data_IF_893539532930
#
_entry.id   IF_893539532930
#
_cell.length_a   1.000
_cell.length_b   1.000
_cell.length_c   1.000
_cell.angle_alpha   90.00
_cell.angle_beta   90.00
_cell.angle_gamma   90.00
#
_symmetry.space_group_name_H-M   'P 1'
#
loop_
_entity.id
_entity.type
_entity.pdbx_description
1 polymer ?
#
# COMPACT_ATOMS: atom_id res chain seq x y z
N UNK A 1 -27.27 30.13 -3.63
CA UNK A 1 -26.09 29.58 -4.54
C UNK A 1 -25.41 28.30 -4.29
N UNK A 2 -23.93 29.09 -4.25
CA UNK A 2 -22.97 28.17 -4.19
C UNK A 2 -23.09 27.91 -2.63
N UNK A 3 -23.39 28.63 -1.28
CA UNK A 3 -24.00 27.94 -0.19
C UNK A 3 -24.70 27.01 -0.22
N UNK A 4 -26.08 26.64 -1.20
CA UNK A 4 -26.82 25.61 -0.86
C UNK A 4 -25.60 24.18 -1.67
N UNK A 5 -25.34 24.57 -2.74
CA UNK A 5 -24.08 23.51 -3.19
C UNK A 5 -23.20 23.03 -2.32
N UNK A 6 -22.40 24.00 -1.15
CA UNK A 6 -21.49 23.28 -0.38
C UNK A 6 -22.50 22.25 0.84
N UNK A 7 -23.38 22.98 1.43
CA UNK A 7 -24.36 22.27 2.00
C UNK A 7 -25.16 21.30 2.32
N UNK A 8 -25.55 21.22 0.40
CA UNK A 8 -25.65 19.72 0.26
C UNK A 8 -24.49 18.84 0.12
N UNK A 9 -23.10 19.38 -0.46
CA UNK A 9 -22.13 18.72 -0.38
C UNK A 9 -22.09 18.01 0.39
N UNK A 10 -21.78 18.82 1.97
CA UNK A 10 -21.13 18.98 3.39
C UNK A 10 -22.05 17.64 3.95
N UNK A 11 -23.46 17.26 3.68
CA UNK A 11 -23.97 16.47 4.20
C UNK A 11 -24.30 15.41 3.52
N UNK A 12 -24.09 15.29 1.66
CA UNK A 12 -24.42 14.00 1.39
C UNK A 12 -23.14 13.49 1.52
N UNK A 13 -21.77 13.66 1.89
CA UNK A 13 -20.57 12.97 1.93
C UNK A 13 -20.24 12.87 3.66
N UNK A 14 -21.30 13.34 4.40
CA UNK A 14 -20.43 13.51 5.72
C UNK A 14 -18.94 14.11 5.91
N UNK A 15 -19.23 15.06 5.23
CA UNK A 15 -17.73 15.63 5.58
C UNK A 15 -17.28 16.35 6.81
N UNK A 16 -18.50 16.79 7.43
CA UNK A 16 -18.42 17.46 9.26
C UNK A 16 -19.63 16.96 9.42
N UNK A 17 -18.79 16.78 11.13
CA UNK A 17 -19.69 16.45 12.05
C UNK A 17 -20.05 17.69 13.59
N UNK A 18 -21.00 18.25 14.05
CA UNK A 18 -20.91 18.77 15.18
C UNK A 18 -19.94 18.74 15.72
N UNK A 19 -19.45 19.24 16.50
CA UNK A 19 -18.47 20.03 17.13
C UNK A 19 -16.98 19.73 16.35
N UNK A 20 -17.12 19.49 15.42
CA UNK A 20 -15.75 19.23 14.44
C UNK A 20 -14.93 21.26 14.36
N UNK A 21 -13.01 20.84 14.67
CA UNK A 21 -12.24 21.36 14.35
C UNK A 21 -11.88 21.32 12.93
N UNK A 22 -11.93 22.65 12.16
CA UNK A 22 -11.59 22.48 10.84
C UNK A 22 -10.46 23.57 10.65
N UNK A 23 -9.41 23.18 9.71
CA UNK A 23 -8.36 24.07 9.06
C UNK A 23 -8.29 23.69 8.27
N UNK A 24 -8.29 25.23 7.50
CA UNK A 24 -8.94 25.81 5.98
C UNK A 24 -7.56 26.00 5.54
N UNK A 25 -7.17 25.56 4.25
CA UNK A 25 -5.85 25.95 3.38
C UNK A 25 -6.10 27.05 2.71
N UNK A 26 -5.83 28.48 3.09
CA UNK A 26 -6.06 29.66 2.70
C UNK A 26 -4.48 29.76 1.69
N UNK A 27 -4.24 30.18 0.96
CA UNK A 27 -3.91 30.12 0.06
C UNK A 27 -3.67 31.69 -0.48
N UNK A 28 -5.00 32.60 -0.29
CA UNK A 28 -5.43 33.81 -0.42
C UNK A 28 -5.89 33.74 -2.22
N UNK A 29 -6.30 32.73 -2.94
CA UNK A 29 -6.80 32.90 -3.92
C UNK A 29 -8.50 32.89 -4.04
N UNK A 30 -8.88 33.03 -5.09
CA UNK A 30 -10.67 32.74 -4.81
C UNK A 30 -11.01 31.82 -4.82
N UNK A 31 -10.85 30.51 -4.74
CA UNK A 31 -11.03 29.67 -4.35
C UNK A 31 -11.09 29.44 -2.99
N UNK A 32 -9.34 29.38 -2.34
CA UNK A 32 -9.58 29.46 -0.83
C UNK A 32 -10.03 30.70 0.06
N UNK A 33 -10.49 31.75 -0.40
CA UNK A 33 -11.14 32.44 0.00
C UNK A 33 -12.49 32.81 -0.19
N UNK A 34 -13.22 31.85 -1.09
CA UNK A 34 -14.13 31.20 -0.92
C UNK A 34 -15.33 29.79 -0.04
N UNK A 35 -14.03 28.87 0.17
CA UNK A 35 -14.39 28.16 0.83
C UNK A 35 -14.19 28.21 1.95
N UNK A 36 -13.35 29.53 2.89
CA UNK A 36 -12.88 30.40 3.91
C UNK A 36 -14.40 30.54 4.24
N UNK A 37 -14.75 31.81 3.94
CA UNK A 37 -15.77 32.60 3.91
C UNK A 37 -16.94 31.55 4.00
N UNK A 38 -17.29 30.52 3.27
CA UNK A 38 -18.66 29.70 2.74
C UNK A 38 -18.57 28.75 4.03
N UNK A 39 -17.31 28.23 4.36
CA UNK A 39 -17.63 27.57 6.06
C UNK A 39 -17.88 28.72 7.14
N UNK A 40 -17.30 29.75 7.16
CA UNK A 40 -17.44 30.54 8.29
C UNK A 40 -18.57 30.97 8.05
N UNK A 41 -19.61 31.36 7.10
CA UNK A 41 -21.05 31.71 7.16
C UNK A 41 -21.76 30.20 7.22
N UNK A 42 -21.44 29.19 7.30
CA UNK A 42 -21.91 28.19 8.11
C UNK A 42 -21.43 27.22 9.59
N UNK A 43 -20.80 28.11 9.75
CA UNK A 43 -20.32 27.62 10.97
C UNK A 43 -21.23 27.24 12.52
N UNK A 44 -22.11 28.21 12.27
CA UNK A 44 -23.46 27.72 13.73
C UNK A 44 -23.65 26.92 13.09
N UNK A 45 -24.94 26.68 12.12
CA UNK A 45 -25.23 25.65 11.28
C UNK A 45 -24.49 24.35 11.24
N UNK A 46 -23.62 24.05 11.52
CA UNK A 46 -22.89 22.45 11.39
C UNK A 46 -22.13 22.58 13.13
N UNK A 47 -21.87 23.70 13.83
CA UNK A 47 -21.61 23.67 14.95
C UNK A 47 -19.54 23.26 15.05
N UNK A 48 -19.21 24.09 14.00
CA UNK A 48 -17.79 23.91 13.78
C UNK A 48 -17.42 24.71 14.40
N UNK A 49 -15.55 24.59 14.66
CA UNK A 49 -14.63 25.58 14.90
C UNK A 49 -13.71 26.02 13.78
N UNK A 50 -13.15 27.17 13.40
CA UNK A 50 -12.96 27.06 12.35
C UNK A 50 -11.49 27.58 12.55
N UNK A 51 -10.05 27.24 11.89
CA UNK A 51 -8.99 27.79 11.47
C UNK A 51 -8.33 28.06 10.16
N UNK A 52 -7.39 28.92 10.03
CA UNK A 52 -7.24 28.97 8.43
C UNK A 52 -5.31 28.71 9.06
N UNK A 53 -4.47 28.26 7.80
CA UNK A 53 -3.36 27.98 7.35
C UNK A 53 -2.62 28.85 6.56
N UNK A 54 -1.69 29.18 6.00
CA UNK A 54 -1.21 30.05 5.03
C UNK A 54 0.41 29.69 4.91
N UNK A 55 0.75 29.07 3.91
CA UNK A 55 2.07 29.11 3.63
C UNK A 55 2.76 29.46 2.42
N UNK A 56 3.78 30.45 3.34
CA UNK A 56 4.50 31.04 2.16
C UNK A 56 5.57 30.53 1.59
N UNK A 57 6.04 30.54 0.53
CA UNK A 57 6.88 29.15 -0.45
C UNK A 57 8.31 29.72 -0.61
N UNK A 58 8.07 31.00 -0.07
CA UNK A 58 9.46 31.71 -0.26
C UNK A 58 10.39 32.19 -1.49
N UNK A 59 9.48 31.51 -2.91
CA UNK A 59 9.43 31.64 -4.02
C UNK A 59 9.01 33.36 -4.63
N UNK A 60 8.87 34.51 -4.32
CA UNK A 60 8.16 35.27 -5.20
C UNK A 60 8.42 36.59 -4.14
N UNK A 61 9.49 36.60 -3.04
CA UNK A 61 9.65 37.59 -2.47
C UNK A 61 8.96 38.88 -1.86
N UNK A 62 8.64 39.65 -2.12
CA UNK A 62 7.06 41.03 -1.98
C UNK A 62 5.95 40.09 -2.34
N UNK A 63 5.55 39.47 -3.82
CA UNK A 63 4.31 39.11 -3.17
C UNK A 63 4.13 37.96 -2.41
N UNK A 64 4.70 37.08 -1.97
CA UNK A 64 4.61 35.93 -1.05
C UNK A 64 3.86 36.29 0.33
N UNK A 65 4.96 37.75 0.59
CA UNK A 65 5.14 39.02 1.96
C UNK A 65 3.29 39.42 2.25
N UNK A 66 2.96 40.02 0.45
CA UNK A 66 1.67 40.52 0.26
C UNK A 66 0.72 39.45 0.83
N UNK A 67 0.56 37.86 -0.39
CA UNK A 67 -0.24 37.07 0.25
C UNK A 67 -0.31 36.65 1.65
N UNK A 68 0.51 36.80 2.44
CA UNK A 68 0.58 36.28 3.78
C UNK A 68 -0.20 37.39 4.66
N UNK A 69 0.53 38.65 4.75
CA UNK A 69 -0.49 39.46 5.10
C UNK A 69 -1.98 39.70 4.73
N UNK A 70 -2.77 39.30 3.54
CA UNK A 70 -3.75 39.26 2.92
C UNK A 70 -4.34 37.99 3.89
N UNK A 71 -3.65 36.96 3.82
CA UNK A 71 -4.63 35.81 4.25
C UNK A 71 -4.68 35.97 5.88
N UNK A 72 -3.58 36.82 6.49
CA UNK A 72 -3.78 36.96 8.39
C UNK A 72 -4.90 37.98 8.64
N UNK A 73 -4.91 39.09 7.35
CA UNK A 73 -5.87 39.96 7.87
C UNK A 73 -7.67 39.57 7.34
N UNK A 74 -7.27 38.65 6.30
CA UNK A 74 -8.58 38.07 5.76
C UNK A 74 -9.65 37.01 7.42
N UNK A 75 -8.56 36.38 7.64
CA UNK A 75 -8.77 35.45 8.87
C UNK A 75 -9.53 36.19 9.98
N UNK A 76 -8.27 37.28 10.37
CA UNK A 76 -8.96 38.24 11.47
C UNK A 76 -10.15 39.09 11.22
N UNK A 77 -10.46 39.66 9.96
CA UNK A 77 -11.71 39.86 9.52
C UNK A 77 -12.72 39.10 10.16
N UNK A 78 -12.94 37.60 9.95
CA UNK A 78 -13.65 36.96 10.58
C UNK A 78 -13.70 36.27 11.62
N UNK A 79 -12.33 36.44 12.11
CA UNK A 79 -12.22 36.08 13.52
C UNK A 79 -11.80 34.64 14.11
N UNK A 80 -11.11 34.18 12.94
CA UNK A 80 -10.56 33.31 12.97
C UNK A 80 -8.83 33.52 12.88
N UNK A 81 -8.72 32.13 14.10
CA UNK A 81 -7.06 31.98 14.45
C UNK A 81 -6.28 32.00 12.65
N UNK A 82 -5.34 32.46 12.76
CA UNK A 82 -4.66 32.18 11.37
C UNK A 82 -3.19 31.53 11.67
N UNK A 83 -2.65 30.62 11.01
CA UNK A 83 -1.19 29.88 11.22
C UNK A 83 -0.60 30.01 10.41
N UNK A 84 0.66 30.75 10.21
CA UNK A 84 1.50 31.48 9.09
C UNK A 84 3.03 30.27 9.21
N UNK A 85 2.97 29.57 7.88
CA UNK A 85 4.28 28.90 8.22
C UNK A 85 5.21 29.62 7.09
N UNK A 86 6.65 30.17 6.99
CA UNK A 86 7.41 30.37 5.71
C UNK A 86 8.42 29.33 5.71
N UNK A 87 8.83 29.11 4.33
CA UNK A 87 9.16 27.65 3.90
C UNK A 87 10.35 28.12 2.87
N UNK A 88 11.26 27.79 2.60
CA UNK A 88 12.01 27.92 1.35
C UNK A 88 12.08 26.62 0.40
N UNK A 89 10.84 26.56 -0.11
CA UNK A 89 10.27 25.49 -1.26
C UNK A 89 11.29 24.75 -2.61
N UNK A 90 11.98 26.01 -3.06
CA UNK A 90 13.09 25.71 -3.84
C UNK A 90 14.22 25.07 -3.57
N UNK A 91 15.01 25.21 -2.53
CA UNK A 91 15.75 24.32 -1.62
C UNK A 91 15.67 22.92 -1.02
N UNK A 92 14.09 23.26 -0.31
CA UNK A 92 13.65 21.48 -0.15
C UNK A 92 13.61 21.00 -1.59
N UNK A 93 13.49 21.23 -2.28
CA UNK A 93 13.00 20.33 -3.34
C UNK A 93 14.36 19.83 -3.76
N UNK A 94 15.38 20.90 -4.05
CA UNK A 94 16.64 20.67 -4.27
C UNK A 94 17.49 19.70 -3.23
N UNK A 95 17.16 19.15 -1.94
CA UNK A 95 17.90 18.71 -1.01
C UNK A 95 17.17 17.50 -0.88
N UNK A 96 15.67 17.27 -1.45
CA UNK A 96 15.06 15.93 -1.16
C UNK A 96 14.95 15.66 -2.58
N UNK A 97 15.88 16.55 -3.69
CA UNK A 97 15.33 15.69 -5.32
C UNK A 97 14.52 15.39 -5.70
N UNK A 98 13.07 16.18 -5.47
CA UNK A 98 12.08 16.28 -5.89
C UNK A 98 11.53 17.54 -7.05
N UNK A 99 10.51 17.23 -7.54
CA UNK A 99 10.06 18.79 -7.87
C UNK A 99 9.30 19.72 -6.89
N UNK A 100 9.92 20.89 -7.50
CA UNK A 100 9.18 22.13 -6.36
C UNK A 100 7.73 21.88 -5.98
N UNK A 101 6.63 21.61 -6.89
CA UNK A 101 5.22 21.29 -6.77
C UNK A 101 5.27 20.33 -5.35
N UNK A 102 6.46 19.04 -5.77
CA UNK A 102 5.92 17.74 -5.33
C UNK A 102 6.38 18.01 -3.46
N UNK A 103 7.59 19.19 -3.07
CA UNK A 103 8.03 19.86 -2.00
C UNK A 103 7.52 20.64 -1.23
N UNK A 104 6.67 21.54 -2.12
CA UNK A 104 5.77 22.30 -1.62
C UNK A 104 4.38 21.66 -1.51
N UNK A 105 3.48 20.60 -1.71
CA UNK A 105 2.69 19.56 -1.61
C UNK A 105 3.09 18.63 -0.11
N UNK A 106 4.60 18.16 0.07
CA UNK A 106 4.89 17.86 1.26
C UNK A 106 4.82 18.61 2.31
N UNK A 107 5.53 20.24 2.07
CA UNK A 107 5.93 20.69 3.12
C UNK A 107 4.17 21.24 3.64
N UNK A 108 3.26 21.25 2.80
CA UNK A 108 2.06 21.72 3.32
C UNK A 108 1.29 20.80 4.18
N UNK A 109 0.83 19.37 3.72
CA UNK A 109 0.30 18.69 4.49
C UNK A 109 1.29 18.07 6.01
N UNK A 110 2.36 18.35 5.97
CA UNK A 110 3.53 17.68 7.22
C UNK A 110 2.70 19.02 8.35
N UNK A 111 2.63 20.44 7.35
CA UNK A 111 1.90 21.83 8.48
C UNK A 111 1.00 21.42 8.70
N UNK A 112 0.04 21.31 8.00
CA UNK A 112 -1.52 20.60 8.41
C UNK A 112 -1.40 19.66 9.52
N UNK A 113 -0.76 18.58 9.22
CA UNK A 113 -0.43 17.14 9.79
C UNK A 113 -0.22 17.97 11.45
N UNK A 114 0.82 18.74 11.79
CA UNK A 114 1.70 19.09 12.69
C UNK A 114 0.63 20.39 13.38
N UNK A 115 -0.30 20.55 12.89
CA UNK A 115 -1.37 21.41 13.52
C UNK A 115 -2.50 20.88 13.73
N UNK A 116 -3.18 20.04 13.42
CA UNK A 116 -3.66 18.93 13.23
C UNK A 116 -3.76 18.16 15.09
N UNK A 117 -2.21 17.90 15.29
CA UNK A 117 -2.16 17.44 16.44
C UNK A 117 -1.94 17.95 17.76
N UNK A 118 -1.28 19.48 17.12
CA UNK A 118 -1.06 20.33 18.21
C UNK A 118 -2.38 20.86 18.71
N UNK A 119 -3.38 21.24 17.81
CA UNK A 119 -4.32 22.10 18.29
C UNK A 119 -5.83 21.35 18.29
N UNK A 120 -5.50 19.78 18.04
CA UNK A 120 -6.76 18.58 17.98
C UNK A 120 -7.23 19.37 17.11
N UNK A 121 -6.97 19.66 15.75
CA UNK A 121 -8.06 19.80 14.98
C UNK A 121 -8.33 18.67 14.06
N UNK A 122 -9.57 17.97 13.63
CA UNK A 122 -9.97 16.83 13.38
C UNK A 122 -10.21 16.74 11.24
N UNK A 123 -10.54 17.67 10.99
CA UNK A 123 -10.07 18.26 9.90
C UNK A 123 -9.90 19.01 9.06
N UNK A 124 -9.20 18.65 7.96
CA UNK A 124 -8.57 19.40 6.95
C UNK A 124 -9.75 19.82 5.66
N UNK A 125 -9.77 21.30 5.81
CA UNK A 125 -10.66 21.70 3.92
C UNK A 125 -9.36 22.28 3.52
N UNK A 126 -9.54 21.70 2.02
CA UNK A 126 -9.09 22.52 0.69
C UNK A 126 -9.71 22.38 -0.09
N UNK A 127 -9.56 23.45 -0.78
CA UNK A 127 -9.94 24.30 -1.96
C UNK A 127 -9.93 23.77 -3.34
N UNK A 128 -9.91 22.61 -3.76
CA UNK A 128 -10.02 22.07 -5.26
C UNK A 128 -11.80 22.35 -5.12
N UNK A 129 -11.67 22.48 -6.32
CA UNK A 129 -12.60 22.78 -6.89
C UNK A 129 -13.67 21.95 -8.32
N UNK A 130 -14.64 21.96 -8.93
CA UNK A 130 -14.71 21.35 -9.70
C UNK A 130 -14.28 20.91 -11.21
N UNK A 131 -13.26 22.57 -11.94
CA UNK A 131 -12.27 22.74 -12.78
C UNK A 131 -11.11 21.63 -12.79
N UNK A 132 -10.94 21.66 -10.88
CA UNK A 132 -9.90 21.15 -11.02
C UNK A 132 -9.94 19.64 -11.00
N UNK A 133 -11.06 19.41 -10.21
CA UNK A 133 -11.70 17.82 -10.96
C UNK A 133 -11.81 17.32 -12.13
N UNK A 134 -11.98 18.25 -13.13
CA UNK A 134 -11.87 17.91 -14.64
C UNK A 134 -11.06 17.88 -14.85
N UNK A 135 -9.74 18.69 -14.99
CA UNK A 135 -8.57 18.40 -15.02
C UNK A 135 -7.63 17.21 -14.80
N UNK A 136 -8.05 16.91 -13.34
CA UNK A 136 -7.72 15.67 -12.78
C UNK A 136 -8.01 14.30 -13.92
N UNK A 137 -9.55 14.34 -13.78
CA UNK A 137 -9.61 13.40 -14.93
C UNK A 137 -9.35 13.22 -15.91
N UNK A 138 -9.09 14.28 -16.53
CA UNK A 138 -8.69 14.29 -17.82
C UNK A 138 -6.86 13.86 -18.13
N UNK A 139 -6.14 14.12 -16.76
CA UNK A 139 -4.76 13.84 -16.72
C UNK A 139 -4.74 12.07 -16.30
N UNK A 140 -5.68 12.06 -15.56
CA UNK A 140 -5.78 10.07 -15.24
C UNK A 140 -6.35 9.58 -16.58
N UNK A 141 -7.25 9.82 -17.48
CA UNK A 141 -7.36 9.15 -18.86
C UNK A 141 -6.46 9.06 -19.28
N UNK A 142 -5.68 10.37 -19.59
CA UNK A 142 -4.30 10.18 -20.57
C UNK A 142 -3.44 9.58 -20.04
N UNK A 143 -3.11 9.50 -19.26
CA UNK A 143 -2.13 7.84 -18.06
C UNK A 143 -2.54 6.89 -18.68
N UNK A 144 -3.69 6.88 -19.07
CA UNK A 144 -4.30 5.20 -18.90
C UNK A 144 -4.81 4.92 -17.34
N UNK A 145 -5.45 5.57 -16.76
CA UNK A 145 -5.68 4.87 -15.34
C UNK A 145 -6.79 4.38 -15.69
N UNK A 146 -7.11 3.19 -14.87
CA UNK A 146 -8.49 2.84 -14.63
C UNK A 146 -9.43 3.18 -13.61
N UNK A 147 -10.58 2.33 -13.36
CA UNK A 147 -11.42 2.94 -12.98
C UNK A 147 -11.82 3.83 -11.97
N UNK A 148 -10.48 3.63 -10.49
CA UNK A 148 -10.09 4.14 -9.60
C UNK A 148 -9.87 6.08 -10.00
N UNK A 149 -8.94 6.31 -10.87
CA UNK A 149 -8.33 7.17 -11.61
C UNK A 149 -9.46 8.06 -12.51
N UNK A 150 -10.62 7.20 -12.61
CA UNK A 150 -11.64 8.03 -13.31
C UNK A 150 -13.14 8.28 -12.37
N UNK A 151 -12.72 7.90 -11.12
CA UNK A 151 -13.69 8.60 -10.32
C UNK A 151 -13.26 10.08 -9.45
N UNK A 152 -12.03 10.96 -10.20
CA UNK A 152 -11.46 12.25 -9.88
C UNK A 152 -10.72 12.34 -8.47
N UNK A 153 -11.05 13.67 -7.92
CA UNK A 153 -10.81 13.96 -7.06
C UNK A 153 -11.83 13.29 -5.87
N UNK A 154 -11.41 12.57 -4.91
CA UNK A 154 -12.37 11.99 -3.48
C UNK A 154 -12.72 13.48 -2.66
N UNK A 155 -14.04 13.50 -2.43
CA UNK A 155 -14.61 14.45 -1.38
C UNK A 155 -14.02 14.38 -0.02
N UNK A 156 -13.40 13.30 0.51
CA UNK A 156 -12.80 12.83 1.61
C UNK A 156 -11.72 11.75 1.24
N UNK A 157 -10.95 12.24 2.22
CA UNK A 157 -9.12 11.54 1.90
C UNK A 157 -8.58 11.65 3.53
N UNK A 158 -8.46 10.45 4.44
CA UNK A 158 -8.25 10.65 5.57
C UNK A 158 -9.29 11.97 6.24
N UNK A 159 -8.15 12.79 6.87
CA UNK A 159 -8.65 13.70 7.65
C UNK A 159 -9.13 15.07 6.78
N UNK A 160 -8.50 14.94 5.35
CA UNK A 160 -9.15 16.04 4.16
C UNK A 160 -10.45 16.07 3.99
N UNK A 161 -10.64 16.87 3.52
CA UNK A 161 -11.96 17.12 3.01
C UNK A 161 -12.06 18.67 1.79
N UNK A 162 -12.55 18.19 0.71
CA UNK A 162 -13.08 19.09 -0.11
C UNK A 162 -14.45 19.46 -0.27
N UNK A 163 -15.04 20.80 0.53
CA UNK A 163 -16.61 21.20 0.48
C UNK A 163 -16.71 21.78 -0.60
N UNK A 164 -15.78 22.52 -1.36
CA UNK A 164 -16.15 23.25 -2.47
C UNK A 164 -16.26 22.39 -3.79
N UNK A 165 -15.58 21.10 -4.08
CA UNK A 165 -15.42 20.21 -5.31
C UNK A 165 -16.91 20.22 -6.34
N UNK A 166 -17.81 20.84 -6.14
CA UNK A 166 -19.01 20.53 -6.95
C UNK A 166 -19.25 22.06 -7.52
N UNK A 167 -18.16 23.06 -7.13
CA UNK A 167 -18.53 24.49 -6.88
C UNK A 167 -17.70 24.50 -8.23
N UNK A 168 -18.21 24.92 -9.48
CA UNK A 168 -17.40 25.92 -10.79
C UNK A 168 -16.53 27.12 -10.20
N UNK A 169 -15.25 27.27 -11.22
CA UNK A 169 -14.61 27.99 -10.73
C UNK A 169 -15.55 29.43 -11.37
N UNK A 170 -16.40 29.71 -11.86
CA UNK A 170 -17.22 30.90 -12.40
C UNK A 170 -18.03 31.07 -11.08
N UNK A 171 -19.06 29.99 -10.84
CA UNK A 171 -19.59 30.34 -9.80
C UNK A 171 -18.18 30.49 -8.15
N UNK A 172 -17.69 30.49 -8.65
CA UNK A 172 -16.59 30.44 -7.14
C UNK A 172 -16.07 32.30 -6.87
N UNK A 173 -15.80 32.62 -8.19
CA UNK A 173 -15.57 34.04 -8.89
C UNK A 173 -16.78 35.13 -8.49
N UNK A 174 -17.66 34.22 -8.89
CA UNK A 174 -19.64 35.27 -8.80
C UNK A 174 -19.69 35.16 -7.10
N UNK A 175 -19.39 34.20 -6.60
CA UNK A 175 -19.68 34.48 -5.06
C UNK A 175 -18.95 35.22 -4.57
N UNK A 176 -17.40 35.54 -4.76
CA UNK A 176 -16.64 36.39 -3.90
C UNK A 176 -16.63 37.74 -4.45
N UNK A 177 -18.05 37.75 -5.59
CA UNK A 177 -17.91 39.19 -5.81
C UNK A 177 -18.94 39.79 -5.41
N UNK A 178 -20.11 38.55 -5.42
CA UNK A 178 -21.59 38.74 -4.75
C UNK A 178 -21.34 39.96 -2.94
N UNK A 179 -20.06 39.10 -2.39
CA UNK A 179 -20.70 38.93 -1.47
C UNK A 179 -18.77 40.03 -0.89
N UNK A 180 -18.22 40.88 -1.67
CA UNK A 180 -17.23 42.05 -1.68
C UNK A 180 -16.02 41.14 -1.51
N UNK A 181 -15.88 40.28 -1.79
CA UNK A 181 -14.48 39.48 -1.55
C UNK A 181 -13.24 39.70 -1.92
N UNK A 182 -12.29 40.08 -1.68
CA UNK A 182 -10.94 40.45 -2.30
C UNK A 182 -10.20 38.93 -2.57
N UNK A 183 -8.95 38.96 -3.32
CA UNK A 183 -8.65 37.71 -3.57
C UNK A 183 -7.10 37.81 -4.46
N UNK A 184 -6.76 37.62 -4.00
CA UNK A 184 -5.03 37.71 -4.57
C UNK A 184 -5.19 36.06 -6.25
N UNK A 185 -4.34 37.23 -7.42
CA UNK A 185 -4.27 36.48 -8.32
C UNK A 185 -2.58 35.96 -8.47
N UNK A 186 -2.50 34.43 -8.59
CA UNK A 186 -1.43 34.03 -8.80
C UNK A 186 -0.77 34.39 -10.46
N UNK A 187 0.00 35.15 -10.44
CA UNK A 187 0.81 35.44 -11.76
C UNK A 187 1.71 34.74 -12.36
N UNK A 188 1.60 32.88 -11.53
CA UNK A 188 2.21 31.74 -12.24
C UNK A 188 1.27 30.65 -12.68
N UNK A 189 -0.03 30.80 -12.32
CA UNK A 189 -0.86 30.62 -13.03
C UNK A 189 -1.22 30.48 -14.38
N UNK A 190 -0.10 31.82 -15.09
CA UNK A 190 -0.29 31.62 -16.47
C UNK A 190 1.05 31.06 -17.92
N UNK A 191 1.68 30.43 -16.55
CA UNK A 191 2.95 29.54 -17.26
C UNK A 191 1.84 28.48 -17.87
N UNK A 192 2.05 27.82 -19.09
CA UNK A 192 2.27 26.60 -20.02
C UNK A 192 2.85 25.84 -19.27
N UNK A 193 4.14 25.67 -18.94
CA UNK A 193 5.31 24.91 -18.77
C UNK A 193 4.47 23.48 -17.82
N UNK A 194 3.39 23.33 -17.47
CA UNK A 194 2.89 21.71 -16.69
C UNK A 194 1.67 21.70 -17.45
N UNK A 195 1.79 20.36 -17.47
CA UNK A 195 0.84 19.47 -17.80
C UNK A 195 -0.31 20.01 -17.65
N UNK A 196 -0.99 20.06 -16.46
CA UNK A 196 -1.54 20.53 -16.03
C UNK A 196 -2.18 21.89 -16.24
N UNK A 197 -1.69 23.01 -16.57
CA UNK A 197 -1.90 24.31 -17.14
C UNK A 197 -2.22 24.17 -18.31
N UNK A 198 -1.51 23.42 -19.40
CA UNK A 198 -2.14 23.33 -20.56
C UNK A 198 -3.69 22.73 -20.35
N UNK A 199 -3.84 21.66 -19.49
CA UNK A 199 -5.18 20.90 -19.85
C UNK A 199 -5.97 22.00 -19.48
N UNK A 200 -6.03 23.27 -18.26
CA UNK A 200 -6.31 24.46 -18.08
C UNK A 200 -6.89 25.76 -18.71
N UNK A 201 -5.89 25.80 -19.67
CA UNK A 201 -5.97 27.00 -20.60
C UNK A 201 -5.88 26.90 -22.28
N UNK A 202 -5.71 25.27 -22.61
CA UNK A 202 -5.98 24.92 -23.80
C UNK A 202 -6.61 24.19 -23.95
N UNK A 203 -6.63 22.86 -23.42
CA UNK A 203 -7.28 21.85 -23.80
C UNK A 203 -9.15 21.97 -23.55
N UNK A 204 -9.34 22.20 -21.78
CA UNK A 204 -10.54 22.05 -21.33
C UNK A 204 -11.38 23.31 -22.19
N UNK A 205 -10.93 24.68 -22.29
CA UNK A 205 -11.53 25.53 -23.44
C UNK A 205 -12.02 25.19 -25.02
N UNK A 206 -10.73 24.48 -25.21
CA UNK A 206 -11.16 24.03 -26.29
C UNK A 206 -12.12 22.89 -26.88
N UNK A 207 -12.35 22.28 -25.79
CA UNK A 207 -13.38 20.88 -25.57
C UNK A 207 -14.54 21.95 -25.34
N UNK A 208 -14.31 22.58 -24.33
CA UNK A 208 -15.84 23.87 -23.82
C UNK A 208 -16.80 24.11 -25.15
N UNK A 209 -15.95 24.84 -26.04
CA UNK A 209 -16.08 25.60 -27.27
C UNK A 209 -16.23 24.91 -28.66
N UNK A 210 -15.70 23.79 -28.75
CA UNK A 210 -15.80 23.18 -29.96
C UNK A 210 -16.73 21.66 -29.70
N UNK A 211 -16.71 21.32 -28.90
CA UNK A 211 -17.57 19.82 -28.73
C UNK A 211 -18.75 20.14 -27.49
N UNK A 212 -18.64 20.40 -26.18
CA UNK A 212 -19.58 20.59 -25.40
C UNK A 212 -19.40 21.69 -23.91
N UNK A 213 -20.06 22.75 -24.06
CA UNK A 213 -20.15 23.83 -23.30
C UNK A 213 -20.38 23.35 -22.08
N UNK A 214 -20.85 22.18 -21.69
CA UNK A 214 -21.00 21.92 -20.43
C UNK A 214 -20.25 20.69 -19.96
N UNK A 215 -19.17 20.21 -20.82
CA UNK A 215 -18.23 19.32 -20.63
C UNK A 215 -17.55 19.25 -18.86
N UNK A 216 -17.12 20.59 -18.29
CA UNK A 216 -16.64 20.61 -16.87
C UNK A 216 -17.72 19.70 -16.04
N UNK A 217 -19.02 20.10 -16.51
CA UNK A 217 -20.02 19.72 -15.61
C UNK A 217 -20.56 18.21 -15.87
N UNK A 218 -20.20 17.53 -17.61
CA UNK A 218 -21.03 16.43 -17.60
C UNK A 218 -19.75 15.56 -17.21
N UNK A 219 -18.72 15.98 -17.13
CA UNK A 219 -17.33 14.67 -16.85
C UNK A 219 -17.12 14.59 -15.25
N UNK A 220 -17.83 15.33 -14.58
CA UNK A 220 -17.04 15.15 -13.18
C UNK A 220 -18.33 14.60 -12.86
N UNK A 221 -19.68 14.86 -13.31
CA UNK A 221 -21.08 14.15 -12.63
C UNK A 221 -20.86 12.51 -13.09
N UNK A 222 -20.59 12.21 -14.36
CA UNK A 222 -20.13 11.00 -14.74
C UNK A 222 -19.51 10.07 -13.82
N UNK A 223 -18.18 10.94 -13.33
CA UNK A 223 -17.48 10.52 -12.55
C UNK A 223 -17.65 10.30 -10.88
N UNK A 224 -18.72 10.78 -10.86
CA UNK A 224 -19.58 10.44 -9.38
C UNK A 224 -20.44 8.79 -9.62
N UNK A 225 -20.55 8.68 -10.68
CA UNK A 225 -21.56 7.64 -10.90
C UNK A 225 -20.39 6.31 -11.20
N UNK A 226 -19.57 6.72 -11.89
CA UNK A 226 -18.34 5.02 -11.60
C UNK A 226 -17.83 5.24 -10.23
N UNK A 227 -17.46 6.52 -9.73
CA UNK A 227 -17.15 6.13 -8.16
C UNK A 227 -18.24 5.07 -7.69
N UNK A 228 -19.62 5.47 -7.25
CA UNK A 228 -20.86 4.66 -6.73
C UNK A 228 -20.42 3.04 -7.04
N UNK A 229 -20.13 2.86 -8.80
CA UNK A 229 -20.52 1.06 -9.45
C UNK A 229 -18.86 0.91 -8.77
N UNK A 230 -17.96 1.51 -8.81
CA UNK A 230 -16.33 1.57 -8.30
C UNK A 230 -16.76 0.99 -6.52
N UNK A 231 -17.06 1.89 -5.68
CA UNK A 231 -17.45 1.77 -4.46
C UNK A 231 -18.24 0.23 -3.79
N UNK A 232 -19.59 0.07 -4.68
CA UNK A 232 -19.75 -1.26 -4.94
C UNK A 232 -18.95 -2.62 -5.09
N UNK A 233 -18.33 -2.27 -6.37
CA UNK A 233 -17.61 -3.38 -6.42
C UNK A 233 -16.23 -3.75 -5.32
N UNK A 234 -15.98 -2.69 -4.70
CA UNK A 234 -14.49 -2.83 -4.27
C UNK A 234 -15.50 -2.91 -2.93
N UNK A 235 -16.63 -2.62 -2.23
CA UNK A 235 -17.16 -3.58 -1.11
C UNK A 235 -17.25 -4.96 -1.12
N UNK A 236 -17.57 -5.88 -2.55
CA UNK A 236 -17.47 -6.81 -2.72
C UNK A 236 -16.23 -7.41 -2.68
N UNK A 237 -14.79 -7.00 -3.04
CA UNK A 237 -13.99 -7.31 -2.99
C UNK A 237 -12.92 -7.53 -2.15
N UNK A 238 -13.30 -6.43 -0.84
CA UNK A 238 -13.25 -6.28 0.59
C UNK A 238 -13.72 -7.49 1.69
N UNK A 239 -15.39 -8.14 1.15
CA UNK A 239 -15.40 -8.71 1.84
C UNK A 239 -15.32 -10.01 1.32
N UNK A 240 -14.78 -10.46 0.18
CA UNK A 240 -14.54 -11.41 -0.09
C UNK A 240 -13.17 -11.87 0.14
N UNK A 241 -12.10 -10.94 0.35
CA UNK A 241 -11.25 -10.37 0.91
C UNK A 241 -10.90 -11.17 2.51
N UNK A 242 -11.92 -10.54 3.37
CA UNK A 242 -11.83 -11.12 4.83
C UNK A 242 -12.22 -12.11 4.70
N UNK A 243 -13.08 -12.94 4.00
CA UNK A 243 -13.62 -13.99 4.56
C UNK A 243 -12.31 -15.22 4.02
N UNK A 244 -11.63 -14.81 2.38
CA UNK A 244 -10.87 -16.10 1.80
C UNK A 244 -9.24 -15.98 2.11
N UNK A 245 -9.04 -14.44 2.21
CA UNK A 245 -7.57 -14.23 2.36
C UNK A 245 -6.97 -14.58 3.80
N UNK A 246 -5.71 -15.27 4.19
CA UNK A 246 -4.63 -15.33 4.95
C UNK A 246 -3.49 -15.53 4.85
N UNK A 247 -2.76 -14.69 5.36
CA UNK A 247 -1.42 -14.41 5.07
C UNK A 247 -0.93 -14.01 3.58
N UNK A 248 -1.47 -13.45 2.93
CA UNK A 248 -1.33 -12.86 1.66
C UNK A 248 -1.69 -13.82 0.87
N UNK A 249 -2.21 -14.94 1.18
CA UNK A 249 -3.19 -16.22 0.03
C UNK A 249 -4.40 -16.23 -0.08
N UNK A 250 -4.47 -16.87 -1.39
CA UNK A 250 -5.69 -16.61 -1.87
C UNK A 250 -5.94 -18.50 -2.39
N UNK A 251 -7.17 -19.26 -2.49
CA UNK A 251 -7.21 -19.98 -2.87
C UNK A 251 -7.71 -20.26 -4.76
N UNK A 252 -7.09 -20.42 -5.84
CA UNK A 252 -7.12 -20.39 -7.36
C UNK A 252 -9.19 -20.79 -7.20
N UNK A 253 -9.46 -22.03 -6.42
CA UNK A 253 -10.92 -22.00 -6.49
C UNK A 253 -11.89 -21.29 -6.46
N UNK A 254 -11.28 -20.46 -5.19
CA UNK A 254 -12.52 -19.82 -4.85
C UNK A 254 -12.16 -18.22 -5.26
N UNK A 255 -10.84 -17.91 -6.03
CA UNK A 255 -10.81 -16.76 -6.63
C UNK A 255 -11.46 -17.05 -8.05
N UNK A 256 -11.46 -18.69 -8.73
CA UNK A 256 -12.03 -18.56 -9.93
C UNK A 256 -13.53 -19.02 -9.58
N UNK A 257 -14.33 -18.71 -8.87
CA UNK A 257 -15.36 -18.53 -8.41
C UNK A 257 -16.15 -16.48 -8.61
N UNK A 258 -15.43 -16.19 -8.02
CA UNK A 258 -15.26 -14.60 -8.71
C UNK A 258 -15.61 -13.50 -10.44
N UNK A 259 -16.10 -12.66 -10.36
CA UNK A 259 -15.96 -12.13 -11.88
C UNK A 259 -14.35 -11.73 -11.97
N UNK A 260 -14.03 -11.25 -13.16
CA UNK A 260 -13.02 -11.03 -13.77
C UNK A 260 -12.47 -9.21 -12.69
N UNK A 261 -13.52 -8.53 -12.19
CA UNK A 261 -13.74 -7.11 -11.88
C UNK A 261 -13.47 -7.36 -10.17
N UNK A 262 -13.80 -8.31 -9.69
CA UNK A 262 -13.74 -8.67 -8.64
C UNK A 262 -12.01 -8.99 -8.20
N UNK A 263 -12.01 -9.99 -8.79
CA UNK A 263 -10.61 -10.80 -8.68
C UNK A 263 -9.07 -9.67 -8.72
N UNK A 264 -9.42 -8.84 -9.97
CA UNK A 264 -8.69 -7.30 -9.96
C UNK A 264 -8.18 -6.75 -8.57
N UNK A 265 -9.12 -6.70 -8.13
CA UNK A 265 -9.79 -5.85 -7.10
C UNK A 265 -9.05 -6.34 -5.50
N UNK A 266 -9.66 -7.61 -5.75
CA UNK A 266 -8.68 -8.14 -4.71
C UNK A 266 -7.41 -9.12 -4.51
N UNK A 267 -6.73 -9.00 -5.67
CA UNK A 267 -5.39 -8.91 -5.99
C UNK A 267 -4.62 -7.72 -5.56
N UNK A 268 -5.17 -6.45 -5.88
CA UNK A 268 -4.85 -5.14 -5.35
C UNK A 268 -4.77 -5.21 -3.94
N UNK A 269 -5.82 -5.72 -3.39
CA UNK A 269 -5.93 -5.46 -1.85
C UNK A 269 -4.88 -6.09 -1.17
N UNK A 270 -4.96 -7.86 -1.70
CA UNK A 270 -3.41 -8.13 -1.37
C UNK A 270 -2.17 -7.33 -1.76
N UNK A 271 -1.72 -7.22 -3.06
CA UNK A 271 -0.66 -6.01 -2.99
C UNK A 271 -0.44 -4.94 -1.99
N UNK A 272 -2.04 -4.02 -1.89
CA UNK A 272 -1.60 -2.94 -0.75
C UNK A 272 -1.16 -3.44 0.55
N UNK A 273 -1.83 -4.97 0.84
CA UNK A 273 -1.33 -4.95 2.32
C UNK A 273 0.22 -5.29 2.25
N UNK A 274 1.29 -6.23 0.94
CA UNK A 274 2.13 -6.76 1.51
C UNK A 274 2.88 -5.55 1.13
N UNK A 275 2.56 -4.48 0.29
CA UNK A 275 3.20 -3.35 0.84
C UNK A 275 3.33 -1.95 1.37
N UNK A 276 2.39 -2.89 2.57
CA UNK A 276 2.32 -1.99 3.16
C UNK A 276 1.57 0.00 3.01
N UNK A 277 0.52 -0.09 2.18
CA UNK A 277 -0.28 0.49 2.09
C UNK A 277 0.46 1.57 0.79
N UNK A 278 1.77 0.93 -0.01
CA UNK A 278 1.80 1.48 -1.73
C UNK A 278 0.51 1.39 -2.08
N UNK A 279 0.14 2.48 -3.29
CA UNK A 279 -0.75 2.64 -4.10
C UNK A 279 -0.62 2.66 -4.92
N UNK A 280 0.56 2.57 -5.76
CA UNK A 280 1.54 3.22 -7.01
C UNK A 280 1.19 1.42 -7.92
N UNK A 281 0.47 0.96 -7.63
CA UNK A 281 1.18 -0.88 -8.08
C UNK A 281 0.09 -0.86 -9.79
N UNK A 282 0.62 -1.32 -10.81
CA UNK A 282 0.94 -1.66 -11.66
C UNK A 282 -0.37 -2.30 -12.05
N UNK A 283 -1.28 -2.32 -13.03
CA UNK A 283 -2.08 -3.53 -13.75
C UNK A 283 -1.57 -4.07 -14.53
N UNK A 284 -0.40 -4.19 -14.76
CA UNK A 284 0.13 -5.40 -15.08
C UNK A 284 0.87 -6.44 -14.60
N UNK A 285 0.92 -5.83 -13.19
CA UNK A 285 1.63 -7.09 -12.16
C UNK A 285 0.04 -7.76 -11.51
N UNK A 286 -0.82 -7.06 -11.60
CA UNK A 286 -2.19 -8.05 -11.21
C UNK A 286 -2.38 -8.71 -12.20
N UNK A 287 -2.57 -8.61 -13.84
CA UNK A 287 -2.33 -9.37 -14.54
C UNK A 287 -1.10 -10.62 -14.82
N UNK A 288 -0.09 -10.33 -14.30
CA UNK A 288 0.87 -11.34 -14.72
C UNK A 288 0.60 -12.28 -13.29
N UNK A 289 -0.10 -11.41 -11.73
CA UNK A 289 -0.69 -12.36 -10.83
C UNK A 289 -1.50 -13.14 -11.41
N UNK A 290 -2.94 -12.81 -12.24
CA UNK A 290 -3.61 -13.40 -12.51
C UNK A 290 -3.36 -14.61 -13.41
N UNK A 291 -2.25 -14.79 -14.05
CA UNK A 291 -2.05 -15.59 -15.13
C UNK A 291 -1.49 -16.58 -14.71
N UNK A 292 -1.01 -16.54 -13.07
CA UNK A 292 -0.14 -17.95 -12.68
C UNK A 292 -1.45 -18.63 -11.93
N UNK A 293 -2.86 -18.50 -11.88
CA UNK A 293 -3.84 -19.19 -11.65
C UNK A 293 -3.51 -20.60 -12.52
N UNK A 294 -3.32 -19.91 -13.70
CA UNK A 294 -3.68 -21.03 -14.85
C UNK A 294 -2.47 -21.64 -15.36
N UNK A 295 -1.16 -21.30 -14.79
CA UNK A 295 -0.05 -22.27 -14.48
C UNK A 295 0.09 -23.29 -13.71
N UNK A 296 0.58 -24.55 -13.49
CA UNK A 296 1.36 -25.48 -13.11
C UNK A 296 1.91 -24.86 -11.47
N UNK A 297 1.43 -25.37 -10.44
CA UNK A 297 2.30 -25.13 -9.23
C UNK A 297 3.80 -25.35 -9.39
N UNK A 298 4.08 -24.20 -8.70
CA UNK A 298 5.59 -23.96 -8.82
C UNK A 298 5.98 -22.87 -9.34
N UNK A 299 5.46 -22.73 -10.15
CA UNK A 299 5.39 -21.33 -10.77
C UNK A 299 5.10 -19.90 -10.30
N UNK A 300 6.35 -19.19 -10.20
CA UNK A 300 6.33 -17.66 -9.54
C UNK A 300 6.73 -16.40 -10.47
N UNK A 301 6.83 -15.28 -9.94
CA UNK A 301 7.27 -13.90 -10.77
C UNK A 301 7.25 -13.25 -9.94
N UNK A 302 8.23 -12.67 -10.43
CA UNK A 302 9.31 -11.26 -9.54
C UNK A 302 8.33 -10.07 -9.77
N UNK A 303 7.90 -9.43 -8.74
CA UNK A 303 7.14 -8.03 -8.15
C UNK A 303 8.46 -7.49 -7.99
N UNK A 304 8.30 -5.39 -8.12
CA UNK A 304 9.12 -4.69 -7.28
C UNK A 304 9.59 -4.96 -5.95
N UNK A 305 10.51 -4.38 -5.09
CA UNK A 305 10.89 -4.16 -3.80
C UNK A 305 10.52 -5.63 -2.65
N UNK A 306 11.33 -7.03 -4.06
CA UNK A 306 11.53 -8.09 -3.31
C UNK A 306 10.37 -8.88 -2.87
N UNK A 307 9.33 -8.91 -3.11
CA UNK A 307 7.92 -9.36 -3.37
C UNK A 307 8.03 -10.33 -4.35
N UNK A 308 7.85 -11.63 -3.97
CA UNK A 308 7.26 -12.37 -4.98
C UNK A 308 5.99 -13.51 -4.99
N UNK A 309 5.13 -13.29 -6.26
CA UNK A 309 3.66 -14.06 -6.27
C UNK A 309 4.19 -14.99 -7.15
N UNK A 310 3.60 -16.83 -6.32
CA UNK A 310 3.56 -17.79 -6.89
C UNK A 310 2.57 -18.49 -6.54
N UNK A 311 2.11 -19.67 -7.79
CA UNK A 311 0.93 -20.66 -7.25
C UNK A 311 1.78 -21.65 -6.70
N UNK A 312 1.24 -22.18 -5.49
CA UNK A 312 1.57 -23.06 -4.75
C UNK A 312 0.90 -23.96 -4.18
N UNK A 313 0.35 -25.25 -4.89
CA UNK A 313 -0.81 -26.08 -4.03
C UNK A 313 -2.10 -26.14 -4.69
N UNK A 314 -2.49 -25.27 -5.30
CA UNK A 314 -3.55 -24.28 -6.21
C UNK A 314 -4.34 -23.22 -5.22
N UNK A 315 -2.99 -22.69 -4.59
CA UNK A 315 -3.05 -21.09 -4.26
C UNK A 315 -1.63 -20.28 -4.35
N UNK A 316 -2.63 -18.93 -4.85
CA UNK A 316 -1.77 -17.69 -4.99
C UNK A 316 -1.29 -17.14 -3.76
N UNK A 317 -0.26 -17.41 -3.66
CA UNK A 317 0.95 -16.56 -2.73
C UNK A 317 1.56 -15.39 -2.81
N UNK A 318 1.29 -14.28 -2.22
CA UNK A 318 2.13 -13.03 -1.99
C UNK A 318 3.15 -13.17 -0.86
N UNK A 319 4.50 -13.34 -1.28
CA UNK A 319 5.68 -13.27 0.24
C UNK A 319 6.70 -12.22 -0.56
N UNK A 320 7.37 -12.04 0.85
CA UNK A 320 8.89 -11.60 0.59
C UNK A 320 9.64 -12.49 0.33
N UNK A 321 10.44 -12.32 -1.04
CA UNK A 321 11.71 -13.08 -1.27
C UNK A 321 12.58 -13.49 -0.23
N UNK A 322 12.55 -14.53 0.45
CA UNK A 322 13.42 -15.10 1.09
C UNK A 322 14.84 -15.42 0.86
N UNK A 323 15.60 -15.38 1.10
CA UNK A 323 17.52 -15.40 1.40
C UNK A 323 17.33 -17.14 0.93
N UNK A 324 17.83 -17.62 -0.23
CA UNK A 324 18.14 -18.91 -0.12
C UNK A 324 19.40 -19.32 0.85
N UNK A 325 18.87 -20.17 1.54
CA UNK A 325 19.58 -21.16 2.42
C UNK A 325 20.97 -21.26 1.91
N UNK A 326 22.25 -21.02 1.71
CA UNK A 326 23.23 -21.58 1.20
C UNK A 326 23.60 -22.64 1.64
N UNK A 327 24.12 -23.45 1.24
CA UNK A 327 24.64 -24.80 1.24
C UNK A 327 25.43 -25.00 2.89
N UNK A 328 25.23 -25.98 3.37
CA UNK A 328 25.73 -26.01 4.62
C UNK A 328 26.32 -27.66 4.27
N UNK A 329 27.45 -27.98 5.54
CA UNK A 329 27.67 -29.47 5.58
C UNK A 329 28.42 -29.22 6.79
N UNK A 330 27.69 -29.46 8.27
CA UNK A 330 28.55 -29.80 9.11
C UNK A 330 28.55 -31.14 9.91
N UNK A 331 29.98 -31.23 10.43
CA UNK A 331 30.48 -32.83 11.15
C UNK A 331 30.13 -32.57 12.28
N UNK A 332 28.98 -33.30 13.29
CA UNK A 332 28.96 -33.22 14.30
C UNK A 332 28.94 -34.92 15.69
N UNK A 333 29.99 -34.76 16.34
CA UNK A 333 30.26 -35.70 17.39
C UNK A 333 29.24 -36.04 18.41
N UNK A 334 29.24 -37.30 18.84
CA UNK A 334 28.33 -37.71 19.99
C UNK A 334 28.34 -36.76 21.08
N UNK A 335 27.62 -36.14 21.75
CA UNK A 335 27.99 -35.50 22.84
C UNK A 335 28.10 -33.82 22.96
N UNK A 336 28.07 -33.48 21.06
CA UNK A 336 27.88 -31.89 21.02
C UNK A 336 26.77 -31.03 20.64
N UNK A 337 27.07 -29.87 20.54
CA UNK A 337 25.90 -29.04 20.33
C UNK A 337 26.73 -28.16 19.17
N UNK A 338 25.66 -28.19 17.96
CA UNK A 338 26.84 -27.35 17.33
C UNK A 338 25.23 -26.12 16.67
N UNK A 339 25.79 -24.76 16.45
CA UNK A 339 24.38 -23.58 15.81
C UNK A 339 24.85 -23.91 14.20
N UNK A 340 23.98 -24.00 13.67
CA UNK A 340 23.79 -24.55 11.91
C UNK A 340 23.70 -22.61 11.60
N UNK A 341 24.19 -21.85 11.52
CA UNK A 341 23.95 -20.07 10.93
C UNK A 341 22.77 -20.18 10.10
N UNK A 342 23.25 -21.71 8.57
CA UNK A 342 21.92 -21.38 7.24
C UNK A 342 20.90 -21.32 7.52
N UNK A 343 20.41 -22.39 9.04
CA UNK A 343 19.48 -22.72 9.75
C UNK A 343 18.41 -22.32 10.44
N UNK A 344 19.66 -21.31 10.84
CA UNK A 344 19.15 -20.54 12.11
C UNK A 344 18.59 -21.70 13.59
N UNK A 345 19.21 -22.48 13.53
CA UNK A 345 19.21 -23.55 14.51
C UNK A 345 20.43 -24.04 15.09
N UNK A 346 20.31 -24.63 16.36
CA UNK A 346 21.20 -25.39 17.88
C UNK A 346 20.86 -26.73 17.13
N UNK A 347 21.68 -27.99 16.67
CA UNK A 347 21.58 -29.29 16.77
C UNK A 347 22.35 -30.13 17.84
N UNK A 348 21.96 -30.62 18.07
CA UNK A 348 22.57 -31.54 19.89
C UNK A 348 22.59 -32.93 19.13
N UNK A 349 23.67 -34.10 19.20
CA UNK A 349 23.62 -35.08 18.93
C UNK A 349 24.06 -35.71 20.54
N UNK A 350 23.41 -36.71 21.05
CA UNK A 350 23.81 -37.34 22.38
C UNK A 350 23.31 -38.79 22.13
N UNK A 351 23.87 -39.48 23.11
CA UNK A 351 24.02 -40.94 23.17
C UNK A 351 22.31 -41.01 23.77
N UNK A 352 21.90 -42.57 23.44
CA UNK A 352 20.32 -42.68 24.18
C UNK A 352 20.28 -44.21 24.33
N UNK A 353 19.87 -44.85 25.21
CA UNK A 353 19.16 -45.87 25.28
C UNK A 353 17.68 -46.47 25.27
N UNK A 354 16.85 -45.02 25.23
CA UNK A 354 15.66 -44.36 25.33
C UNK A 354 15.41 -44.23 24.24
N UNK A 355 13.87 -44.20 23.64
CA UNK A 355 13.55 -43.35 22.57
C UNK A 355 12.30 -42.40 23.41
N UNK A 356 12.11 -41.39 23.58
CA UNK A 356 10.83 -40.64 24.25
C UNK A 356 10.38 -40.11 22.56
N UNK A 357 9.27 -39.71 23.32
CA UNK A 357 8.33 -39.19 22.10
C UNK A 357 8.13 -37.49 22.15
N UNK A 358 8.97 -36.78 21.90
CA UNK A 358 9.45 -35.87 22.04
C UNK A 358 10.12 -35.24 21.02
N UNK A 359 9.70 -35.18 19.80
CA UNK A 359 10.12 -34.63 18.28
C UNK A 359 11.46 -34.76 17.92
N UNK A 360 12.60 -35.29 18.70
CA UNK A 360 13.89 -35.64 18.39
C UNK A 360 13.51 -36.59 17.55
N UNK A 361 15.17 -37.08 16.65
CA UNK A 361 15.70 -37.78 15.52
C UNK A 361 16.25 -39.00 16.69
N UNK A 362 15.96 -40.40 16.44
CA UNK A 362 16.14 -41.58 17.27
C UNK A 362 17.08 -42.42 16.24
N UNK A 363 17.78 -42.37 15.80
CA UNK A 363 19.14 -43.17 15.08
C UNK A 363 19.49 -44.48 16.21
N UNK A 364 20.09 -45.53 15.28
CA UNK A 364 21.22 -46.84 15.67
C UNK A 364 22.15 -46.13 14.84
N UNK A 365 23.28 -45.74 15.90
CA UNK A 365 24.66 -45.48 15.66
C UNK A 365 25.56 -46.35 16.85
N UNK A 366 26.86 -46.18 15.76
CA UNK A 366 28.24 -47.06 16.90
C UNK A 366 28.67 -45.28 16.89
N UNK A 367 29.36 -45.26 18.01
CA UNK A 367 30.40 -44.18 18.88
C UNK A 367 31.41 -43.72 18.00
N UNK A 368 31.75 -44.79 16.68
CA UNK A 368 33.15 -44.26 15.67
C UNK A 368 32.28 -44.11 14.51
N UNK A 369 30.83 -43.78 14.17
CA UNK A 369 30.11 -43.47 13.34
C UNK A 369 30.75 -41.75 13.07
N UNK A 370 30.52 -41.16 11.91
CA UNK A 370 30.91 -39.98 11.34
C UNK A 370 29.23 -39.63 10.94
N UNK A 371 29.08 -38.41 12.19
CA UNK A 371 27.34 -38.06 12.02
C UNK A 371 27.77 -36.30 11.19
N UNK A 372 27.00 -35.98 9.90
CA UNK A 372 27.23 -35.27 9.17
C UNK A 372 25.50 -34.23 9.06
N UNK A 373 25.25 -33.23 9.51
CA UNK A 373 24.56 -32.84 8.97
C UNK A 373 24.60 -31.73 8.11
N UNK A 374 23.94 -31.84 6.48
CA UNK A 374 23.72 -30.70 6.01
C UNK A 374 22.67 -30.80 5.13
N UNK A 375 22.21 -29.90 3.44
CA UNK A 375 21.28 -29.76 3.22
C UNK A 375 21.27 -30.81 2.37
N UNK A 376 20.09 -30.86 1.71
CA UNK A 376 19.81 -31.49 0.32
C UNK A 376 20.91 -31.34 -1.34
N UNK A 377 21.58 -32.68 -1.89
CA UNK A 377 22.12 -32.79 -2.46
C UNK A 377 21.33 -33.34 -3.99
N UNK A 378 21.55 -32.81 -5.25
CA UNK A 378 21.49 -34.04 -6.10
C UNK A 378 21.75 -35.36 -6.62
N UNK A 379 20.20 -36.22 -6.18
CA UNK A 379 20.79 -37.31 -6.67
C UNK A 379 20.33 -38.21 -5.13
N UNK A 380 20.19 -37.15 -4.23
CA UNK A 380 19.79 -37.90 -2.76
C UNK A 380 18.62 -38.73 -2.63
N UNK A 381 18.62 -40.33 -2.23
CA UNK A 381 18.23 -41.01 -2.28
C UNK A 381 17.64 -41.48 -0.76
N UNK A 382 16.60 -41.98 -0.23
CA UNK A 382 16.57 -42.69 1.26
C UNK A 382 15.99 -43.64 1.41
N UNK A 383 15.48 -44.52 2.61
CA UNK A 383 14.16 -45.76 2.28
C UNK A 383 13.49 -45.12 3.51
N UNK A 384 12.26 -44.17 3.06
CA UNK A 384 11.44 -43.52 4.49
C UNK A 384 11.06 -44.93 5.20
N UNK A 385 10.99 -44.92 6.53
CA UNK A 385 10.68 -45.54 7.49
C UNK A 385 8.70 -45.96 6.99
N UNK A 386 8.30 -47.27 6.52
CA UNK A 386 6.90 -47.71 6.82
C UNK A 386 7.00 -48.13 4.98
N UNK A 387 7.71 -47.44 4.44
CA UNK A 387 7.84 -47.64 2.92
C UNK A 387 8.87 -48.90 2.72
N UNK A 388 8.15 -49.24 1.10
CA UNK A 388 8.75 -50.36 0.78
C UNK A 388 9.66 -49.55 -0.23
N UNK A 389 11.00 -49.70 -0.08
CA UNK A 389 12.11 -49.23 -1.57
C UNK A 389 12.67 -47.63 -1.48
N UNK A 390 13.57 -47.43 -1.83
CA UNK A 390 14.27 -46.30 -1.99
C UNK A 390 13.47 -45.26 -2.83
N UNK A 391 13.36 -43.81 -2.25
CA UNK A 391 12.97 -42.78 -2.81
C UNK A 391 13.67 -42.05 -3.17
N UNK A 392 13.70 -41.05 -4.37
CA UNK A 392 14.22 -40.16 -4.53
C UNK A 392 13.78 -38.97 -3.53
N UNK A 393 14.87 -37.68 -3.25
CA UNK A 393 14.39 -37.22 -2.37
C UNK A 393 13.47 -36.00 -2.50
N UNK A 394 13.98 -35.40 -3.78
CA UNK A 394 12.67 -34.74 -4.80
C UNK A 394 11.35 -34.88 -4.90
N UNK A 395 11.06 -36.06 -5.41
CA UNK A 395 9.95 -37.01 -5.18
C UNK A 395 9.55 -37.31 -3.88
N UNK A 396 9.90 -37.34 -2.92
CA UNK A 396 9.40 -36.98 -1.20
C UNK A 396 9.17 -35.90 -1.09
N UNK A 397 9.79 -34.70 -1.20
CA UNK A 397 9.51 -33.30 -1.09
C UNK A 397 8.46 -33.28 -1.66
N UNK A 398 7.83 -33.44 -2.82
CA UNK A 398 6.57 -33.36 -3.93
C UNK A 398 5.42 -34.03 -3.13
N UNK A 399 5.90 -35.18 -2.44
CA UNK A 399 4.82 -36.21 -2.23
C UNK A 399 3.72 -35.36 -1.05
N UNK A 400 5.43 -34.77 0.12
CA UNK A 400 4.84 -34.21 1.22
C UNK A 400 4.65 -32.90 1.27
N UNK A 401 4.27 -31.88 -0.05
CA UNK A 401 4.13 -30.52 -0.13
C UNK A 401 5.06 -29.93 0.25
N UNK A 402 6.19 -30.32 0.19
CA UNK A 402 7.16 -29.32 0.68
C UNK A 402 7.78 -28.47 -0.17
N UNK A 403 7.53 -27.08 -0.22
CA UNK A 403 7.77 -26.09 -1.10
C UNK A 403 8.96 -25.83 -1.79
N UNK A 404 9.69 -25.55 -2.75
CA UNK A 404 11.13 -25.99 -3.07
C UNK A 404 12.13 -24.83 -2.90
N UNK A 405 11.46 -23.34 -2.14
CA UNK A 405 12.16 -22.75 -1.70
C UNK A 405 12.64 -23.34 -0.11
N UNK A 406 11.61 -23.78 0.68
CA UNK A 406 11.89 -24.93 2.24
C UNK A 406 12.92 -26.24 1.51
N UNK A 407 12.96 -26.92 1.10
CA UNK A 407 13.62 -27.89 0.71
C UNK A 407 15.33 -27.94 0.81
N UNK A 408 15.83 -26.57 0.62
CA UNK A 408 17.12 -26.00 0.96
C UNK A 408 17.26 -25.87 2.81
N UNK A 409 16.61 -25.71 3.32
CA UNK A 409 16.38 -25.89 4.82
C UNK A 409 16.12 -27.01 5.83
N UNK A 410 15.60 -27.92 4.81
CA UNK A 410 15.35 -29.28 5.60
C UNK A 410 16.48 -29.83 5.77
N UNK A 411 17.33 -30.12 7.18
CA UNK A 411 18.39 -31.00 7.48
C UNK A 411 18.53 -32.19 7.43
N UNK A 412 19.55 -32.52 6.38
CA UNK A 412 19.46 -34.18 6.15
C UNK A 412 20.55 -34.73 7.16
N UNK A 413 20.59 -35.62 7.84
CA UNK A 413 21.41 -36.18 8.83
C UNK A 413 21.70 -37.10 7.87
N UNK A 414 23.29 -37.42 8.00
CA UNK A 414 24.11 -38.59 7.03
C UNK A 414 24.93 -39.33 8.16
N UNK A 415 24.94 -40.87 8.01
CA UNK A 415 25.94 -41.29 9.08
C UNK A 415 26.88 -41.77 7.97
N UNK A 416 28.29 -41.83 7.92
CA UNK A 416 29.51 -43.00 7.17
C UNK A 416 28.50 -42.68 5.71
N UNK A 417 28.15 -41.68 4.99
CA UNK A 417 28.17 -41.46 3.65
C UNK A 417 26.51 -41.44 3.42
N UNK A 418 25.58 -42.32 4.21
CA UNK A 418 24.08 -42.62 3.91
C UNK A 418 23.45 -41.84 4.52
N UNK A 419 22.31 -41.39 3.94
CA UNK A 419 21.51 -40.51 4.57
C UNK A 419 20.55 -41.73 5.54
N UNK A 420 20.59 -40.80 6.40
CA UNK A 420 19.86 -42.00 8.38
C UNK A 420 18.55 -40.90 7.87
N UNK A 421 18.31 -39.44 8.20
CA UNK A 421 17.04 -39.11 8.14
C UNK A 421 17.13 -37.71 7.40
N UNK A 422 16.11 -37.35 6.98
CA UNK A 422 15.38 -36.04 6.42
C UNK A 422 14.33 -35.35 7.24
N UNK A 423 15.03 -34.24 7.93
CA UNK A 423 14.01 -33.68 8.98
C UNK A 423 13.75 -34.69 10.37
N UNK A 424 12.53 -34.74 10.24
CA UNK A 424 12.20 -35.81 11.55
C UNK A 424 11.40 -37.37 10.99
N UNK A 425 12.25 -37.28 9.87
CA UNK A 425 11.65 -38.75 9.13
C UNK A 425 13.25 -39.74 8.87
N UNK A 426 12.66 -40.65 9.74
CA UNK A 426 13.91 -41.84 9.34
C UNK A 426 14.28 -42.53 8.51
N UNK A 427 15.23 -43.01 7.68
CA UNK A 427 15.60 -44.10 7.08
C UNK A 427 15.40 -45.72 7.33
N UNK A 428 14.94 -46.72 6.92
CA UNK A 428 14.13 -47.77 7.78
C UNK A 428 15.78 -48.44 8.08
N UNK A 429 16.92 -48.25 7.54
CA UNK A 429 18.23 -48.96 7.81
C UNK A 429 18.91 -48.41 9.26
N UNK A 430 18.36 -47.14 9.27
CA UNK A 430 19.11 -47.03 10.72
C UNK A 430 17.65 -46.40 11.47
N UNK A 431 16.61 -47.42 11.58
CA UNK A 431 15.65 -47.10 12.99
C UNK A 431 16.50 -47.45 13.91
N UNK A 432 16.30 -46.95 14.67
CA UNK A 432 16.27 -47.10 16.54
C UNK A 432 16.34 -48.33 17.19
N UNK A 433 16.91 -49.11 18.09
CA UNK A 433 16.71 -50.36 18.53
C UNK A 433 16.67 -50.33 20.01
N UNK A 434 17.44 -50.63 20.78
CA UNK A 434 18.12 -50.78 21.60
C UNK A 434 19.39 -49.55 22.28
N UNK A 435 20.07 -48.92 21.41
CA UNK A 435 20.94 -48.16 21.69
C UNK A 435 20.80 -47.02 20.07
N UNK A 436 21.73 -45.97 20.37
CA UNK A 436 22.22 -45.26 19.47
C UNK A 436 22.42 -43.42 20.00
N UNK A 437 21.70 -42.67 18.51
CA UNK A 437 21.80 -41.34 19.21
C UNK A 437 20.34 -40.52 18.91
N UNK A 438 20.34 -39.37 19.97
CA UNK A 438 19.18 -39.07 19.91
C UNK A 438 19.91 -37.18 19.13
N UNK A 439 18.97 -36.83 18.16
CA UNK A 439 19.56 -35.92 17.28
C UNK A 439 18.22 -34.47 17.59
N UNK A 440 18.41 -33.48 18.38
CA UNK A 440 17.60 -32.77 18.97
C UNK A 440 18.02 -31.72 17.77
N UNK A 441 16.69 -30.40 17.29
CA UNK A 441 17.29 -29.48 16.79
C UNK A 441 16.44 -28.38 16.93
N UNK A 442 16.75 -27.20 17.74
CA UNK A 442 15.84 -26.29 18.78
C UNK A 442 16.49 -24.74 17.77
N UNK A 443 15.14 -24.37 17.79
CA UNK A 443 15.10 -22.71 17.13
C UNK A 443 15.88 -21.89 18.41
N UNK A 444 16.91 -20.99 17.49
CA UNK A 444 17.70 -20.58 18.79
C UNK A 444 16.96 -19.14 19.58
#
# INVERSE_FOLDING_TARGET
>A
MVLDIIKKTLREYNLLNNGDSVLVGLSGGADSVCLTHALWSLKDEFDIKLYTAHINHGIRGEEAKRDELFAENFSKKLGIECFVLNADIPQIAKDTNVSEETAGRNVRYNFFNKLCEKYYINKVATAHNRNDNAETLLMNFMRGSTTNGLCGIPYVRGNIIRPILNVSRDEIEKYCSDNGLEYMTDSTNLTEDYTRNKIRHTLLPYIQKEFNTSFIKTVTENACLIKDDSDYLDGIAEDFYKQHIRNCAVNIEDLNKTDSAIKRRVLRLMLRDIYNGLNDISSTYVADILSLADKSSGRQINLPYGIVAKNEYGKIILEHKKEETQPFEVSINIGETVFISELDKKVTVSETDMRNKDGAVYLSCDKTDKIIVRNRRNGDKFQPMGMNGTKKLKEYFIDKKISKDKRNSVPIIEINGEIAAVGNRIDKRFAFKDKGIKIECDDN
#
